data_IF_250586694090
#
_entry.id   IF_250586694090
#
_cell.length_a   1.000
_cell.length_b   1.000
_cell.length_c   1.000
_cell.angle_alpha   90.00
_cell.angle_beta   90.00
_cell.angle_gamma   90.00
#
_symmetry.space_group_name_H-M   'P 1'
#
loop_
_entity.id
_entity.type
_entity.pdbx_description
1 polymer ?
#
# COMPACT_ATOMS: atom_id res chain seq x y z
N UNK A 1 -20.63 -21.89 40.46
CA UNK A 1 -19.29 -22.18 39.39
C UNK A 1 -20.04 -22.89 38.01
N UNK A 2 -20.15 -22.09 37.49
CA UNK A 2 -20.82 -22.84 35.98
C UNK A 2 -19.77 -23.59 35.09
N UNK A 3 -19.95 -24.95 34.76
CA UNK A 3 -18.76 -25.45 34.40
C UNK A 3 -18.73 -25.03 32.89
N UNK A 4 -17.49 -24.34 32.28
CA UNK A 4 -17.60 -24.05 30.71
C UNK A 4 -18.74 -25.05 29.91
N UNK A 5 -19.20 -24.90 28.56
CA UNK A 5 -19.48 -25.87 28.25
C UNK A 5 -18.89 -26.01 27.21
N UNK A 6 -18.25 -27.57 26.67
CA UNK A 6 -17.53 -27.69 25.61
C UNK A 6 -17.72 -26.90 24.10
N UNK A 7 -17.23 -26.05 23.72
CA UNK A 7 -17.16 -25.46 22.57
C UNK A 7 -17.12 -26.73 21.32
N UNK A 8 -18.13 -27.04 20.77
CA UNK A 8 -17.99 -27.14 19.44
C UNK A 8 -17.28 -27.06 18.34
N UNK A 9 -16.32 -27.19 17.54
CA UNK A 9 -15.35 -27.20 16.96
C UNK A 9 -16.07 -26.94 15.63
N UNK A 10 -15.93 -26.06 14.68
CA UNK A 10 -17.11 -25.89 13.35
C UNK A 10 -15.85 -27.22 12.47
N UNK A 11 -16.64 -27.33 11.17
CA UNK A 11 -16.04 -27.94 10.57
C UNK A 11 -14.58 -27.50 9.86
N UNK A 12 -14.50 -26.57 9.92
CA UNK A 12 -13.00 -26.20 9.24
C UNK A 12 -12.34 -25.63 10.21
N UNK A 13 -12.51 -25.83 11.33
CA UNK A 13 -11.67 -25.94 12.23
C UNK A 13 -11.23 -27.25 12.90
N UNK A 14 -11.91 -28.48 12.73
CA UNK A 14 -11.57 -29.99 12.57
C UNK A 14 -10.81 -30.45 11.45
N UNK A 15 -10.82 -29.28 9.96
CA UNK A 15 -9.54 -30.26 8.95
C UNK A 15 -8.38 -29.70 9.53
N UNK A 16 -7.19 -30.83 8.72
CA UNK A 16 -6.08 -30.18 8.76
C UNK A 16 -5.64 -29.19 8.06
N UNK A 17 -4.38 -28.36 8.97
CA UNK A 17 -4.17 -26.99 8.15
C UNK A 17 -3.74 -26.64 6.61
N UNK A 18 -3.20 -28.02 6.24
CA UNK A 18 -3.07 -27.85 4.67
C UNK A 18 -4.31 -28.23 3.93
N UNK A 19 -5.37 -28.73 4.22
CA UNK A 19 -6.26 -28.76 3.59
C UNK A 19 -7.34 -26.87 4.08
N UNK A 20 -6.99 -26.29 5.32
CA UNK A 20 -7.53 -25.18 5.74
C UNK A 20 -6.65 -24.11 4.67
N UNK A 21 -5.30 -24.66 4.77
CA UNK A 21 -4.49 -23.56 3.38
C UNK A 21 -5.05 -23.80 1.95
N UNK A 22 -5.32 -24.67 1.78
CA UNK A 22 -5.76 -25.56 0.23
C UNK A 22 -6.74 -24.35 -0.03
N UNK A 23 -7.86 -24.48 0.74
CA UNK A 23 -8.99 -23.78 0.75
C UNK A 23 -9.03 -22.10 0.46
N UNK A 24 -8.06 -21.60 1.73
CA UNK A 24 -7.79 -20.16 1.56
C UNK A 24 -6.98 -19.71 0.39
N UNK A 25 -5.78 -19.96 -0.15
CA UNK A 25 -5.26 -19.87 -1.32
C UNK A 25 -6.03 -21.00 -2.58
N UNK A 26 -6.89 -21.41 -2.87
CA UNK A 26 -7.86 -21.71 -3.77
C UNK A 26 -8.11 -20.57 -4.64
N UNK A 27 -8.00 -20.68 -6.08
CA UNK A 27 -8.49 -19.38 -7.01
C UNK A 27 -9.36 -20.68 -8.26
N UNK A 28 -9.98 -19.61 -8.76
CA UNK A 28 -10.98 -19.62 -10.39
C UNK A 28 -10.26 -19.05 -11.03
N UNK A 29 -10.91 -18.74 -12.45
CA UNK A 29 -10.21 -17.95 -13.66
C UNK A 29 -10.97 -16.49 -13.19
N UNK A 30 -11.76 -16.27 -12.12
CA UNK A 30 -11.68 -15.25 -11.79
C UNK A 30 -11.01 -14.20 -10.18
N UNK A 31 -9.84 -15.14 -9.68
CA UNK A 31 -9.05 -15.15 -8.96
C UNK A 31 -9.05 -15.81 -7.64
N UNK A 32 -9.10 -15.50 -6.69
CA UNK A 32 -8.98 -16.33 -5.26
C UNK A 32 -10.75 -16.21 -4.78
N UNK A 33 -10.90 -17.69 -4.51
CA UNK A 33 -12.18 -17.70 -4.06
C UNK A 33 -12.65 -17.28 -2.85
N UNK A 34 -11.69 -16.21 -1.93
CA UNK A 34 -11.52 -15.83 -0.67
C UNK A 34 -11.11 -14.29 -1.08
N UNK A 35 -11.99 -13.30 -0.71
CA UNK A 35 -11.52 -12.25 -1.21
C UNK A 35 -9.86 -12.24 0.33
N UNK A 36 -9.34 -10.70 0.03
CA UNK A 36 -8.41 -10.39 1.39
C UNK A 36 -9.60 -10.10 2.55
N UNK A 37 -10.43 -9.35 2.37
CA UNK A 37 -11.15 -9.37 3.43
C UNK A 37 -11.92 -10.37 4.20
N UNK A 38 -12.40 -11.60 3.17
CA UNK A 38 -12.87 -12.70 4.10
C UNK A 38 -12.16 -13.72 4.67
N UNK A 39 -10.85 -13.59 4.17
CA UNK A 39 -9.42 -14.07 4.60
C UNK A 39 -8.86 -13.14 5.90
N UNK A 40 -9.10 -12.14 5.93
CA UNK A 40 -8.55 -11.63 7.18
C UNK A 40 -10.04 -12.00 8.26
N UNK A 41 -11.16 -12.00 8.01
CA UNK A 41 -12.16 -12.14 8.91
C UNK A 41 -11.68 -13.61 9.82
N UNK A 42 -11.92 -14.78 8.47
CA UNK A 42 -11.18 -16.12 8.92
C UNK A 42 -10.07 -15.88 9.78
N UNK A 43 -9.41 -15.14 9.61
CA UNK A 43 -7.98 -15.08 10.80
C UNK A 43 -9.13 -14.79 12.18
N UNK A 44 -9.49 -14.04 12.73
CA UNK A 44 -10.12 -13.65 13.50
C UNK A 44 -11.37 -14.26 14.09
N UNK A 45 -11.80 -15.36 13.54
CA UNK A 45 -12.98 -16.49 14.03
C UNK A 45 -12.56 -17.33 15.18
N UNK A 46 -10.77 -17.96 15.12
CA UNK A 46 -10.50 -18.53 16.23
C UNK A 46 -8.78 -18.74 16.17
N UNK A 47 -7.98 -18.51 17.66
CA UNK A 47 -6.65 -18.83 17.81
C UNK A 47 -6.20 -20.01 16.13
N UNK A 48 -7.15 -21.28 16.20
CA UNK A 48 -6.55 -22.07 15.21
C UNK A 48 -6.62 -21.76 14.19
N UNK A 49 -7.63 -20.83 13.28
CA UNK A 49 -7.62 -20.54 12.07
C UNK A 49 -6.85 -19.44 12.13
N UNK A 50 -6.46 -18.42 12.98
CA UNK A 50 -5.27 -17.20 12.97
C UNK A 50 -4.19 -17.81 12.43
N UNK A 51 -3.51 -19.25 13.30
CA UNK A 51 -2.43 -19.99 13.09
C UNK A 51 -2.66 -20.66 11.34
N UNK A 52 -3.61 -21.48 11.01
CA UNK A 52 -4.02 -21.88 9.99
C UNK A 52 -3.74 -21.40 8.55
N UNK A 53 -4.23 -20.25 8.95
CA UNK A 53 -4.46 -19.06 7.99
C UNK A 53 -2.75 -18.34 7.69
N UNK A 54 -2.26 -18.31 8.51
CA UNK A 54 -1.21 -17.01 8.96
C UNK A 54 -0.72 -16.78 7.83
N UNK A 55 0.06 -18.04 6.67
CA UNK A 55 1.33 -17.94 5.82
C UNK A 55 0.42 -17.94 4.84
N UNK A 56 -1.12 -18.06 4.77
CA UNK A 56 -1.46 -17.88 2.95
C UNK A 56 -2.24 -16.11 3.04
N UNK A 57 -2.40 -15.58 4.00
CA UNK A 57 -2.58 -14.18 4.30
C UNK A 57 -1.23 -13.01 4.48
N UNK A 58 -0.25 -13.83 4.78
CA UNK A 58 1.22 -13.28 4.64
C UNK A 58 1.37 -13.40 3.42
N UNK A 59 1.26 -14.22 2.59
CA UNK A 59 1.71 -14.41 0.94
C UNK A 59 1.23 -13.38 0.09
N UNK A 60 -0.28 -13.47 0.27
CA UNK A 60 -1.46 -12.59 -0.43
C UNK A 60 -1.55 -11.07 -0.10
N UNK A 61 -0.81 -10.71 1.10
CA UNK A 61 -0.70 -9.28 1.56
C UNK A 61 0.51 -8.67 0.98
N UNK A 62 1.29 -9.47 1.47
CA UNK A 62 2.68 -8.72 1.32
C UNK A 62 4.09 -9.36 0.03
N UNK A 63 3.45 -10.06 -0.89
CA UNK A 63 4.12 -10.32 -2.14
C UNK A 63 4.55 -9.35 -2.93
N UNK A 64 3.54 -8.67 -3.29
CA UNK A 64 3.94 -7.49 -4.18
C UNK A 64 3.66 -6.27 -3.36
N UNK A 65 4.63 -5.43 -2.83
CA UNK A 65 4.27 -3.84 -3.09
C UNK A 65 4.75 -2.62 -3.41
N UNK A 66 3.61 -1.66 -3.80
CA UNK A 66 4.20 -0.31 -4.52
C UNK A 66 4.43 0.47 -3.33
N UNK A 67 5.28 1.26 -3.92
CA UNK A 67 5.76 2.44 -2.92
C UNK A 67 6.42 3.67 -4.14
N UNK A 68 5.98 4.54 -3.69
CA UNK A 68 5.79 5.64 -4.26
C UNK A 68 7.78 6.46 -4.16
N UNK A 69 8.50 7.52 -4.73
CA UNK A 69 10.10 8.00 -4.63
C UNK A 69 9.19 9.13 -3.42
N UNK A 70 9.42 9.05 -2.35
CA UNK A 70 9.53 9.81 -1.07
C UNK A 70 9.44 9.18 0.02
N UNK A 71 10.60 10.43 0.66
CA UNK A 71 11.08 10.00 1.90
C UNK A 71 10.19 8.88 2.83
N UNK A 72 8.90 8.92 2.93
CA UNK A 72 8.22 8.13 4.25
C UNK A 72 8.04 7.27 3.18
N UNK A 73 7.46 6.81 1.77
CA UNK A 73 7.44 5.88 1.55
C UNK A 73 8.84 4.88 1.75
N UNK A 74 9.81 5.23 0.97
CA UNK A 74 10.99 4.13 1.73
C UNK A 74 11.39 4.52 2.98
N UNK A 75 11.08 5.00 3.67
CA UNK A 75 11.04 4.93 4.88
C UNK A 75 10.42 3.43 5.06
N UNK A 76 8.99 3.31 5.09
CA UNK A 76 7.98 2.18 5.80
C UNK A 76 8.89 1.15 4.80
N UNK A 77 8.94 0.93 3.59
CA UNK A 77 9.51 -0.11 2.82
C UNK A 77 11.00 -0.76 4.02
N UNK A 78 11.78 0.66 4.62
CA UNK A 78 12.38 -0.27 5.39
C UNK A 78 12.12 -0.53 6.72
N UNK A 79 10.83 -0.40 7.19
CA UNK A 79 10.24 -0.85 8.47
C UNK A 79 9.54 -2.30 7.92
N UNK A 80 8.99 -2.08 6.63
CA UNK A 80 8.63 -3.86 6.10
C UNK A 80 10.12 -4.49 6.38
N UNK A 81 10.89 -4.31 5.55
CA UNK A 81 12.27 -5.10 5.71
C UNK A 81 12.65 -5.08 7.04
N UNK A 82 12.67 -4.65 7.88
CA UNK A 82 12.62 -4.63 9.31
C UNK A 82 11.77 -5.95 10.01
N UNK A 83 11.03 -5.92 9.16
CA UNK A 83 9.68 -6.89 10.42
C UNK A 83 9.78 -8.30 9.86
N UNK A 84 10.09 -9.23 10.89
CA UNK A 84 10.55 -10.67 10.48
C UNK A 84 9.18 -11.33 10.39
N UNK A 85 8.07 -10.77 10.10
CA UNK A 85 6.93 -11.74 9.75
C UNK A 85 6.85 -11.18 8.51
N UNK A 86 7.12 -9.56 7.60
CA UNK A 86 6.46 -9.04 6.15
C UNK A 86 7.62 -9.40 5.69
N UNK A 87 8.67 -8.91 5.91
CA UNK A 87 10.16 -9.07 5.32
C UNK A 87 10.46 -10.88 4.26
N UNK A 88 10.17 -11.44 4.88
CA UNK A 88 10.63 -12.92 4.25
C UNK A 88 9.09 -13.15 3.38
N UNK A 89 8.16 -12.68 3.09
CA UNK A 89 6.96 -13.09 2.02
C UNK A 89 7.07 -11.89 1.02
N UNK A 90 7.95 -10.94 1.24
CA UNK A 90 8.32 -9.60 -0.11
C UNK A 90 8.52 -10.56 -1.19
N UNK A 91 8.08 -10.43 -2.39
CA UNK A 91 8.74 -11.25 -3.43
C UNK A 91 9.03 -10.15 -4.85
N UNK A 92 8.30 -8.91 -4.78
CA UNK A 92 8.04 -8.33 -5.60
C UNK A 92 8.01 -6.65 -5.44
N UNK A 93 8.70 -5.67 -5.61
CA UNK A 93 9.03 -4.39 -5.40
C UNK A 93 8.48 -3.40 -6.56
N UNK A 94 7.29 -2.24 -6.51
CA UNK A 94 7.13 -2.00 -7.82
C UNK A 94 7.49 -0.41 -7.15
N UNK A 95 8.27 0.39 -8.18
CA UNK A 95 8.63 2.00 -7.39
C UNK A 95 7.80 2.43 -8.94
N UNK A 96 6.92 3.69 -8.52
CA UNK A 96 6.14 4.09 -9.05
C UNK A 96 6.92 5.53 -9.27
N UNK A 97 6.19 6.10 -10.68
CA UNK A 97 6.18 7.38 -10.74
C UNK A 97 5.68 8.68 -9.82
N UNK A 98 5.07 8.24 -8.86
CA UNK A 98 4.30 9.16 -8.53
C UNK A 98 5.14 10.59 -7.74
N UNK A 99 5.01 11.69 -8.22
CA UNK A 99 5.38 12.64 -8.03
C UNK A 99 4.36 13.67 -6.74
N UNK A 100 4.63 14.50 -6.42
CA UNK A 100 3.66 15.80 -6.09
C UNK A 100 4.03 16.84 -7.43
N UNK A 101 2.77 17.33 -7.87
CA UNK A 101 2.86 18.22 -8.94
C UNK A 101 3.55 19.90 -8.66
N UNK A 102 4.94 20.33 -9.21
CA UNK A 102 5.20 21.36 -8.77
C UNK A 102 4.48 22.64 -8.45
N UNK A 103 3.67 23.00 -9.79
CA UNK A 103 2.18 23.45 -9.57
C UNK A 103 1.03 23.24 -8.61
N UNK A 104 0.91 23.85 -7.48
CA UNK A 104 -0.31 23.28 -6.58
C UNK A 104 -1.71 23.68 -7.21
N UNK A 105 -1.80 24.62 -8.32
CA UNK A 105 -2.43 25.43 -8.95
C UNK A 105 -3.35 24.31 -9.90
N UNK A 106 -2.62 23.51 -10.94
CA UNK A 106 -2.70 22.44 -10.96
C UNK A 106 -3.89 21.83 -10.75
N UNK A 107 -3.80 21.49 -9.28
CA UNK A 107 -4.73 20.28 -8.49
C UNK A 107 -6.11 20.60 -7.95
N UNK A 108 -6.12 21.73 -8.25
CA UNK A 108 -6.97 23.05 -8.42
C UNK A 108 -7.98 23.59 -9.18
N UNK A 109 -7.71 23.82 -10.85
CA UNK A 109 -8.32 23.58 -11.55
C UNK A 109 -9.50 23.13 -11.81
N UNK A 110 -10.21 22.51 -11.29
CA UNK A 110 -11.82 21.88 -11.88
C UNK A 110 -12.34 22.17 -10.01
N UNK A 111 -11.89 22.71 -9.13
CA UNK A 111 -12.33 23.29 -7.85
C UNK A 111 -13.44 24.49 -7.85
N UNK A 112 -14.70 24.64 -7.07
CA UNK A 112 -15.29 26.18 -7.14
C UNK A 112 -14.55 26.77 -6.60
N UNK A 113 -13.86 28.26 -6.93
CA UNK A 113 -13.32 29.32 -6.33
C UNK A 113 -12.88 29.13 -4.73
N UNK A 114 -14.36 29.45 -4.07
CA UNK A 114 -14.34 29.42 -2.70
C UNK A 114 -13.43 28.43 -1.95
N UNK A 115 -13.65 26.92 -2.32
CA UNK A 115 -12.64 26.13 -2.06
C UNK A 115 -11.25 26.07 -2.50
N UNK A 116 -10.67 26.49 -3.46
CA UNK A 116 -9.61 26.99 -4.13
C UNK A 116 -8.95 28.16 -2.95
N UNK A 117 -9.32 29.06 -2.93
CA UNK A 117 -8.94 30.25 -2.13
C UNK A 117 -8.33 29.51 -0.36
N UNK A 118 -9.70 28.35 -0.02
CA UNK A 118 -9.49 28.16 1.50
C UNK A 118 -8.25 26.85 1.43
N UNK A 119 -8.07 26.24 0.32
CA UNK A 119 -7.11 25.35 0.02
C UNK A 119 -5.38 26.09 -0.12
N UNK A 120 -5.66 27.16 -1.06
CA UNK A 120 -4.41 27.58 -0.85
C UNK A 120 -4.29 28.56 0.16
N UNK A 121 -4.69 28.54 1.41
CA UNK A 121 -4.63 29.69 2.31
C UNK A 121 -4.29 28.43 3.01
N UNK A 122 -4.70 27.19 3.39
CA UNK A 122 -4.75 26.22 4.34
C UNK A 122 -3.30 25.56 4.12
N UNK A 123 -3.06 24.82 2.47
CA UNK A 123 -2.89 23.74 2.01
C UNK A 123 -1.06 23.82 1.23
N UNK A 124 -1.54 25.02 0.42
CA UNK A 124 -0.37 25.54 -0.21
C UNK A 124 0.95 25.67 0.74
N UNK A 125 1.14 25.97 1.77
CA UNK A 125 2.73 26.26 2.36
C UNK A 125 3.02 24.71 2.89
N UNK A 126 2.64 23.59 3.06
CA UNK A 126 2.50 22.54 3.59
C UNK A 126 3.19 21.58 2.33
N UNK A 127 2.36 22.05 1.35
CA UNK A 127 2.46 21.23 -0.25
C UNK A 127 3.94 22.06 -0.89
N UNK A 128 4.34 23.07 -0.62
CA UNK A 128 5.27 23.64 -1.39
C UNK A 128 6.69 23.19 -0.37
N UNK A 129 7.00 22.73 1.16
CA UNK A 129 7.61 22.10 1.86
C UNK A 129 7.62 21.04 1.41
N UNK A 130 6.60 19.93 1.04
CA UNK A 130 6.82 19.10 0.50
C UNK A 130 7.07 18.33 -0.90
N UNK A 131 6.83 19.31 -1.66
CA UNK A 131 7.52 19.77 -3.29
C UNK A 131 9.23 19.47 -2.80
N UNK A 132 9.50 21.00 -2.10
CA UNK A 132 10.75 21.05 -1.55
C UNK A 132 11.67 19.41 -0.99
N UNK A 133 10.69 18.98 -0.21
CA UNK A 133 11.68 17.92 0.18
C UNK A 133 11.60 16.78 -0.56
N UNK A 134 10.82 16.69 -1.21
CA UNK A 134 11.12 15.44 -2.38
C UNK A 134 12.27 15.70 -3.28
N UNK A 135 12.20 16.96 -3.71
CA UNK A 135 13.56 17.44 -4.54
C UNK A 135 14.30 17.43 -3.82
N UNK A 136 14.86 18.11 -2.93
CA UNK A 136 16.08 17.76 -1.71
C UNK A 136 16.48 15.60 -1.54
N UNK A 137 15.44 15.41 -1.55
CA UNK A 137 15.48 14.09 -1.22
C UNK A 137 16.55 13.02 -2.49
N UNK A 138 16.02 13.14 -3.12
CA UNK A 138 16.10 13.01 -4.93
C UNK A 138 17.90 13.64 -5.34
N UNK A 139 18.26 14.62 -5.02
CA UNK A 139 19.12 15.45 -4.77
C UNK A 139 19.97 15.07 -4.43
N UNK A 140 19.83 14.82 -3.17
CA UNK A 140 20.96 14.76 -2.22
C UNK A 140 21.94 13.49 -2.18
N UNK A 141 21.21 12.33 -3.09
CA UNK A 141 21.43 10.88 -3.06
C UNK A 141 20.79 10.12 -2.00
N UNK A 142 20.50 10.60 -1.25
CA UNK A 142 19.87 9.71 0.14
C UNK A 142 18.89 8.81 -0.52
N UNK A 143 17.91 9.24 -1.43
CA UNK A 143 16.86 8.10 -1.88
C UNK A 143 17.91 7.11 -2.43
N UNK A 144 18.84 7.36 -3.13
CA UNK A 144 19.83 6.09 -3.70
C UNK A 144 20.22 5.14 -2.29
N UNK A 145 20.51 5.66 -1.41
CA UNK A 145 21.19 5.11 -0.23
C UNK A 145 19.73 4.45 0.56
N UNK A 146 18.81 5.24 0.54
CA UNK A 146 17.73 4.21 1.61
C UNK A 146 16.97 3.25 0.60
N UNK A 147 16.97 3.18 -0.63
CA UNK A 147 16.64 2.17 -1.66
C UNK A 147 17.76 0.92 -1.66
N UNK A 148 19.04 1.13 -1.41
CA UNK A 148 19.92 0.46 -1.75
C UNK A 148 19.75 -0.71 -0.09
N UNK A 149 19.43 -0.04 1.19
CA UNK A 149 19.72 -0.20 2.57
C UNK A 149 18.60 -0.85 2.56
N UNK A 150 17.06 -0.47 1.66
CA UNK A 150 15.75 -1.25 1.95
C UNK A 150 15.64 -2.33 1.09
N UNK A 151 16.36 -2.79 0.07
CA UNK A 151 16.70 -3.74 -0.60
C UNK A 151 17.19 -4.54 -0.05
N UNK A 152 18.36 -5.07 0.42
CA UNK A 152 19.37 -5.78 0.98
C UNK A 152 18.15 -6.91 2.40
N UNK A 153 17.28 -6.08 2.98
CA UNK A 153 16.73 -6.49 3.76
C UNK A 153 15.33 -7.26 3.65
N UNK A 154 15.07 -7.82 1.98
CA UNK A 154 14.21 -8.51 1.62
C UNK A 154 14.88 -10.09 1.08
N UNK A 155 15.34 -10.77 2.25
CA UNK A 155 15.68 -11.98 1.41
C UNK A 155 15.23 -12.68 0.50
N UNK A 156 13.74 -12.66 0.22
CA UNK A 156 13.27 -13.24 -0.74
C UNK A 156 12.89 -12.30 -1.91
N UNK A 157 13.37 -11.09 -2.16
CA UNK A 157 13.27 -10.54 -3.20
C UNK A 157 13.28 -10.82 -4.68
N UNK A 158 12.55 -11.27 -5.40
CA UNK A 158 12.68 -11.71 -6.81
C UNK A 158 12.93 -10.97 -7.65
N UNK A 159 12.02 -9.37 -7.60
CA UNK A 159 11.95 -8.80 -8.37
C UNK A 159 11.79 -7.22 -8.28
N UNK A 160 12.03 -6.05 -9.00
CA UNK A 160 12.22 -4.92 -8.84
C UNK A 160 11.46 -4.81 -9.81
N UNK A 161 10.31 -3.95 -10.20
CA UNK A 161 9.74 -3.59 -11.04
C UNK A 161 9.47 -1.94 -10.82
N UNK A 162 10.45 -0.75 -11.86
CA UNK A 162 10.04 0.33 -12.29
C UNK A 162 8.44 0.45 -13.42
N UNK A 163 7.29 1.64 -12.65
CA UNK A 163 5.97 1.57 -12.78
C UNK A 163 6.66 2.58 -13.74
N UNK A 164 6.23 2.88 -15.49
CA UNK A 164 5.99 4.21 -15.95
C UNK A 164 4.15 4.81 -16.26
N UNK A 165 4.33 6.41 -16.13
CA UNK A 165 2.81 6.63 -16.18
C UNK A 165 2.73 6.01 -17.68
N UNK A 166 1.41 5.25 -17.94
CA UNK A 166 0.73 5.05 -19.00
C UNK A 166 0.84 6.35 -20.16
N UNK A 167 1.78 6.30 -21.10
CA UNK A 167 1.89 7.01 -22.19
C UNK A 167 0.20 7.03 -22.76
N UNK A 168 -0.32 8.28 -22.71
CA UNK A 168 -1.36 8.35 -23.54
C UNK A 168 -0.80 8.61 -25.01
N UNK A 169 -1.39 7.81 -26.13
CA UNK A 169 -0.93 8.01 -27.53
C UNK A 169 -0.58 9.52 -27.63
N UNK A 170 -1.21 10.26 -27.33
CA UNK A 170 -0.91 11.88 -27.84
C UNK A 170 0.79 12.31 -26.96
N UNK A 171 1.05 11.28 -26.22
CA UNK A 171 2.23 12.00 -25.07
C UNK A 171 2.21 13.13 -24.39
N UNK A 172 1.23 13.68 -23.97
CA UNK A 172 0.60 14.11 -22.92
C UNK A 172 0.86 13.01 -21.51
N UNK A 173 1.51 13.69 -20.96
CA UNK A 173 1.32 13.66 -19.24
C UNK A 173 0.01 13.06 -18.90
N UNK A 174 -0.69 12.88 -18.99
CA UNK A 174 -2.25 12.74 -18.90
C UNK A 174 -2.27 11.81 -17.02
N UNK A 175 -2.21 12.87 -15.97
CA UNK A 175 -2.44 12.46 -14.94
C UNK A 175 -3.34 11.57 -14.74
N UNK A 176 -3.21 10.36 -14.96
CA UNK A 176 -3.88 9.28 -15.07
C UNK A 176 -4.76 8.73 -14.04
N UNK A 177 -6.27 8.98 -14.47
CA UNK A 177 -7.35 9.26 -13.19
C UNK A 177 -6.34 9.00 -11.97
N UNK A 178 -7.47 10.39 -11.13
CA UNK A 178 -6.76 10.38 -9.84
C UNK A 178 -6.55 8.74 -8.63
N UNK A 179 -7.06 7.68 -9.03
CA UNK A 179 -7.02 6.53 -8.74
C UNK A 179 -6.01 5.60 -9.46
N UNK A 180 -5.13 5.95 -9.86
CA UNK A 180 -3.68 5.36 -10.14
C UNK A 180 -3.16 5.87 -8.86
N UNK A 181 -2.49 6.60 -9.25
CA UNK A 181 -1.73 7.37 -7.99
C UNK A 181 -1.58 7.54 -7.02
N UNK A 182 -3.13 6.98 -6.31
CA UNK A 182 -3.45 6.99 -4.48
C UNK A 182 -2.80 5.11 -4.68
N UNK A 183 -2.42 4.72 -5.32
CA UNK A 183 -2.29 2.95 -5.25
C UNK A 183 -0.80 2.78 -4.41
N UNK A 184 0.50 3.54 -4.50
CA UNK A 184 1.31 3.58 -4.13
C UNK A 184 1.92 3.76 -2.56
N UNK A 185 1.94 3.47 -1.81
CA UNK A 185 2.07 3.74 -0.34
C UNK A 185 2.90 5.04 0.08
N UNK A 186 2.68 5.57 1.02
CA UNK A 186 2.80 7.06 1.05
C UNK A 186 2.14 8.42 0.12
N UNK A 187 1.19 7.75 -1.08
CA UNK A 187 0.62 8.79 -1.39
C UNK A 187 -0.59 8.81 -0.29
N UNK A 188 -1.40 7.74 0.13
CA UNK A 188 -2.43 8.64 0.86
C UNK A 188 -2.18 9.33 2.30
N UNK A 189 -0.22 9.02 2.96
CA UNK A 189 -0.36 9.98 4.06
C UNK A 189 -0.10 11.33 3.39
N UNK A 190 0.74 11.17 1.95
CA UNK A 190 0.71 12.85 1.57
C UNK A 190 -0.44 13.15 1.19
N UNK A 191 -2.10 12.73 0.68
CA UNK A 191 -2.81 13.51 0.61
C UNK A 191 -3.68 13.63 1.70
N UNK A 192 -2.94 13.29 2.94
CA UNK A 192 -4.01 13.55 4.41
C UNK A 192 -3.37 14.69 4.61
N UNK A 193 -2.23 14.79 4.48
CA UNK A 193 -0.43 16.11 4.79
C UNK A 193 -1.82 17.39 3.82
N UNK A 194 -2.19 16.92 3.08
CA UNK A 194 -2.60 17.91 1.99
C UNK A 194 -3.52 18.52 2.04
N UNK A 195 -4.62 17.67 2.76
CA UNK A 195 -6.16 17.90 3.49
C UNK A 195 -6.91 17.21 2.32
N UNK A 196 -6.43 15.92 1.94
CA UNK A 196 -7.43 15.65 0.96
C UNK A 196 -8.03 14.24 2.35
N UNK A 197 -9.08 14.07 2.70
CA UNK A 197 -9.91 13.36 3.01
C UNK A 197 -11.08 13.15 2.38
N UNK A 198 -11.04 12.45 2.46
CA UNK A 198 -12.39 11.34 1.34
C UNK A 198 -13.39 11.79 2.00
N UNK A 199 -13.95 12.99 2.90
CA UNK A 199 -14.98 13.88 2.69
C UNK A 199 -15.24 14.90 1.65
N UNK A 200 -14.30 15.38 0.79
CA UNK A 200 -14.58 15.80 -0.95
C UNK A 200 -15.25 14.73 -1.91
N UNK A 201 -14.90 13.85 -1.51
CA UNK A 201 -15.66 12.64 -2.78
C UNK A 201 -17.10 12.96 -2.74
N UNK A 202 -17.44 14.01 -3.54
CA UNK A 202 -19.09 13.47 -3.85
C UNK A 202 -19.27 13.99 -5.19
#
# INVERSE_FOLDING_TARGET
MTTPTPRTLSFLETLPTELIGLITDAQDSQGHNLSKTDLGNLRLASRRMQQATFQNIAKRAHTTHKFMLSRASIQYMLEIGNDEYASPYVREIAIGPERLNPNFEALLEDMDEKVKEHWLECFKPVYDKLVKEQQEFVTSGDMSRMLSEAFVKFPNLERVRLDSYPLDPVGTYNDATITEWTVGWGASSLLQEIGYTSQYIY
#
